data_IF_433787710333
#
_entry.id   IF_433787710333
#
_cell.length_a   1.000
_cell.length_b   1.000
_cell.length_c   1.000
_cell.angle_alpha   90.00
_cell.angle_beta   90.00
_cell.angle_gamma   90.00
#
_symmetry.space_group_name_H-M   'P 1'
#
loop_
_entity.id
_entity.type
_entity.pdbx_description
1 polymer ?
#
# COMPACT_ATOMS: atom_id res chain seq x y z
N UNK A 1 11.53 -14.77 -17.03
CA UNK A 1 10.89 -15.39 -15.59
C UNK A 1 11.06 -14.31 -14.63
N UNK A 2 12.34 -13.45 -14.66
CA UNK A 2 12.49 -12.71 -13.28
C UNK A 2 11.37 -11.66 -12.77
N UNK A 3 11.41 -10.58 -14.48
CA UNK A 3 10.87 -9.55 -14.44
C UNK A 3 8.86 -9.82 -13.96
N UNK A 4 8.84 -10.89 -14.31
CA UNK A 4 7.30 -11.34 -14.52
C UNK A 4 6.54 -11.50 -12.84
N UNK A 5 7.65 -12.30 -11.84
CA UNK A 5 7.81 -12.05 -10.68
C UNK A 5 7.36 -10.67 -9.87
N UNK A 6 8.13 -9.66 -10.70
CA UNK A 6 8.36 -8.22 -9.84
C UNK A 6 6.80 -7.64 -10.74
N UNK A 7 6.01 -7.82 -12.08
CA UNK A 7 5.14 -7.13 -12.34
C UNK A 7 3.74 -7.95 -11.17
N UNK A 8 3.94 -9.07 -10.78
CA UNK A 8 3.02 -9.64 -9.70
C UNK A 8 2.42 -8.55 -8.74
N UNK A 9 3.04 -8.35 -7.61
CA UNK A 9 2.74 -7.48 -6.70
C UNK A 9 2.19 -5.86 -6.91
N UNK A 10 2.50 -5.55 -8.49
CA UNK A 10 1.84 -4.10 -9.02
C UNK A 10 0.22 -4.69 -9.47
N UNK A 11 0.33 -5.77 -10.12
CA UNK A 11 -0.61 -6.56 -10.49
C UNK A 11 -1.68 -6.20 -9.41
N UNK A 12 -1.38 -7.38 -8.35
CA UNK A 12 -2.11 -7.88 -7.27
C UNK A 12 -2.41 -6.57 -6.49
N UNK A 13 -1.79 -5.74 -5.97
CA UNK A 13 -1.98 -4.55 -5.39
C UNK A 13 -2.88 -3.19 -6.32
N UNK A 14 -2.55 -3.79 -7.52
CA UNK A 14 -3.48 -2.68 -8.30
C UNK A 14 -4.92 -2.67 -8.38
N UNK A 15 -5.25 -4.09 -8.60
CA UNK A 15 -6.71 -4.81 -8.67
C UNK A 15 -7.51 -4.46 -7.04
N UNK A 16 -6.53 -4.66 -5.97
CA UNK A 16 -7.23 -4.68 -4.80
C UNK A 16 -7.91 -3.85 -4.53
N UNK A 17 -7.96 -2.60 -4.51
CA UNK A 17 -8.69 -1.59 -4.24
C UNK A 17 -10.12 -1.82 -5.72
N UNK A 18 -10.20 -2.28 -6.50
CA UNK A 18 -11.15 -2.69 -7.69
C UNK A 18 -12.05 -3.82 -7.11
N UNK A 19 -11.11 -4.82 -6.38
CA UNK A 19 -12.21 -5.83 -6.33
C UNK A 19 -13.02 -5.37 -4.64
N UNK A 20 -12.02 -4.57 -3.49
CA UNK A 20 -12.81 -4.14 -2.86
C UNK A 20 -14.31 -3.20 -2.91
N UNK A 21 -14.27 -2.38 -3.73
CA UNK A 21 -14.93 -1.53 -3.95
C UNK A 21 -16.12 -2.45 -4.65
N UNK A 22 -15.90 -3.66 -5.37
CA UNK A 22 -17.01 -4.25 -6.48
C UNK A 22 -18.09 -5.33 -5.21
N UNK A 23 -16.92 -5.54 -4.09
CA UNK A 23 -17.99 -5.98 -2.80
C UNK A 23 -18.51 -5.91 -2.14
N UNK A 24 -18.38 -4.04 -1.97
CA UNK A 24 -19.43 -2.91 -1.45
C UNK A 24 -19.47 -3.83 0.18
N UNK A 25 -18.72 -3.91 0.89
CA UNK A 25 -18.85 -3.82 2.20
C UNK A 25 -18.77 -2.92 3.06
N UNK A 26 -18.92 -2.88 4.42
CA UNK A 26 -18.35 -1.53 4.96
C UNK A 26 -16.98 -1.58 5.53
N UNK A 27 -16.32 -0.87 6.19
CA UNK A 27 -14.60 -0.60 6.10
C UNK A 27 -14.39 -1.74 7.04
N UNK A 28 -15.35 -2.24 8.11
CA UNK A 28 -15.00 -2.83 9.22
C UNK A 28 -15.14 -4.59 8.74
N UNK A 29 -15.97 -4.79 7.52
CA UNK A 29 -15.84 -5.82 6.34
C UNK A 29 -14.12 -5.84 5.99
N UNK A 30 -14.22 -5.28 4.94
CA UNK A 30 -12.87 -5.09 4.73
C UNK A 30 -11.68 -5.37 5.16
N UNK A 31 -11.53 -4.94 6.41
CA UNK A 31 -10.73 -4.83 7.26
C UNK A 31 -10.17 -6.39 7.92
N UNK A 32 -11.22 -6.75 8.42
CA UNK A 32 -11.20 -8.48 8.65
C UNK A 32 -10.97 -9.36 7.51
N UNK A 33 -12.02 -9.63 6.33
CA UNK A 33 -11.98 -9.95 5.18
C UNK A 33 -9.91 -9.91 4.87
N UNK A 34 -9.71 -8.58 4.63
CA UNK A 34 -8.04 -8.51 4.33
C UNK A 34 -7.30 -9.18 5.16
N UNK A 35 -7.58 -8.74 6.60
CA UNK A 35 -6.70 -9.45 7.61
C UNK A 35 -6.86 -10.61 7.68
N UNK A 36 -8.19 -11.69 7.28
CA UNK A 36 -7.85 -13.15 7.36
C UNK A 36 -7.25 -13.56 5.94
N UNK A 37 -7.55 -13.04 5.15
CA UNK A 37 -6.64 -13.60 4.05
C UNK A 37 -5.32 -13.23 3.80
N UNK A 38 -4.63 -12.22 4.86
CA UNK A 38 -3.47 -12.20 4.85
C UNK A 38 -2.91 -13.26 5.68
N UNK A 39 -3.47 -13.38 6.57
CA UNK A 39 -2.63 -15.01 7.46
C UNK A 39 -2.79 -16.03 7.04
N UNK A 40 -3.76 -16.09 5.98
CA UNK A 40 -4.30 -17.61 5.41
C UNK A 40 -3.03 -17.87 4.37
N UNK A 41 -2.47 -16.39 3.37
CA UNK A 41 -1.57 -16.65 2.33
C UNK A 41 0.15 -17.05 3.85
N UNK A 42 -0.44 -16.07 4.64
CA UNK A 42 1.16 -16.59 6.18
C UNK A 42 1.11 -17.90 6.58
N UNK A 43 0.02 -18.70 6.70
CA UNK A 43 -0.12 -20.15 6.84
C UNK A 43 0.61 -20.79 5.49
N UNK A 44 -0.27 -20.51 4.56
CA UNK A 44 0.11 -20.97 3.28
C UNK A 44 1.98 -20.85 2.83
N UNK A 45 2.48 -19.85 3.02
CA UNK A 45 3.52 -19.74 2.42
C UNK A 45 4.16 -20.52 3.61
N UNK A 46 3.74 -20.38 4.96
CA UNK A 46 5.16 -21.55 6.03
C UNK A 46 4.91 -22.98 5.70
N UNK A 47 3.30 -23.36 5.09
CA UNK A 47 3.74 -24.71 4.63
C UNK A 47 4.75 -25.55 3.50
N UNK A 48 4.35 -24.21 3.20
CA UNK A 48 5.80 -23.93 1.23
C UNK A 48 6.71 -24.32 1.47
N UNK A 49 6.82 -22.87 2.34
CA UNK A 49 8.66 -23.05 2.76
C UNK A 49 9.50 -23.47 3.87
N UNK A 50 8.34 -23.95 4.48
CA UNK A 50 8.78 -24.81 5.73
C UNK A 50 9.18 -23.82 6.98
N UNK A 51 9.88 -24.29 8.15
CA UNK A 51 9.72 -23.49 9.48
C UNK A 51 10.61 -21.83 9.52
N UNK A 52 9.88 -21.23 9.92
CA UNK A 52 10.78 -19.47 9.88
C UNK A 52 11.21 -19.87 11.45
N UNK A 53 12.45 -20.55 11.68
CA UNK A 53 13.21 -20.97 12.84
C UNK A 53 14.30 -20.26 12.95
N UNK A 54 14.53 -19.45 14.17
CA UNK A 54 15.59 -18.48 14.50
C UNK A 54 15.07 -17.33 14.78
N UNK A 55 13.95 -16.61 14.37
CA UNK A 55 13.76 -15.15 15.05
C UNK A 55 13.61 -15.39 16.34
N UNK A 56 14.30 -14.34 16.89
CA UNK A 56 14.10 -13.37 17.81
C UNK A 56 12.89 -12.86 18.68
N UNK A 57 13.02 -12.99 19.76
CA UNK A 57 11.48 -12.49 20.37
C UNK A 57 11.26 -10.88 20.05
N UNK A 58 12.43 -10.52 20.18
CA UNK A 58 12.57 -8.65 19.14
C UNK A 58 12.25 -7.79 18.08
N UNK A 59 12.67 -9.46 17.13
CA UNK A 59 12.25 -9.26 15.88
C UNK A 59 10.95 -9.82 15.59
N UNK A 60 10.43 -10.53 16.32
CA UNK A 60 8.75 -11.11 16.30
C UNK A 60 7.93 -10.10 16.70
N UNK A 61 8.39 -9.20 17.47
CA UNK A 61 7.44 -8.59 18.42
C UNK A 61 7.58 -6.74 17.83
N UNK A 62 8.69 -6.53 17.21
CA UNK A 62 8.90 -5.41 16.03
C UNK A 62 8.25 -5.78 14.70
N UNK A 63 8.08 -6.83 13.84
CA UNK A 63 7.83 -7.41 12.50
C UNK A 63 5.87 -7.48 12.80
N UNK A 64 5.44 -7.77 14.15
CA UNK A 64 4.34 -7.48 14.20
C UNK A 64 3.62 -6.28 14.52
N UNK A 65 4.54 -5.84 15.29
CA UNK A 65 4.19 -3.66 15.73
C UNK A 65 3.65 -3.55 14.30
N UNK A 66 4.97 -3.62 12.67
CA UNK A 66 5.32 -3.55 11.44
C UNK A 66 3.36 -3.82 10.69
N UNK A 67 3.38 -5.09 10.82
CA UNK A 67 2.26 -5.50 10.32
C UNK A 67 0.88 -4.41 10.88
N UNK A 68 0.48 -4.86 12.23
CA UNK A 68 0.07 -3.63 12.80
C UNK A 68 0.07 -2.46 12.44
N UNK A 69 1.07 -1.66 12.19
CA UNK A 69 0.96 -0.28 11.64
C UNK A 69 0.27 -0.17 10.25
N UNK A 70 0.59 -1.58 9.92
CA UNK A 70 0.23 -1.63 8.15
C UNK A 70 -1.06 -1.69 8.17
N UNK A 71 -2.44 -2.60 8.41
CA UNK A 71 -3.71 -2.35 9.24
C UNK A 71 -4.19 -1.17 9.23
N UNK A 72 -3.54 -0.40 10.64
CA UNK A 72 -3.72 0.77 10.94
C UNK A 72 -3.95 1.85 9.00
N UNK A 73 -2.91 1.92 8.76
CA UNK A 73 -2.73 2.71 7.60
C UNK A 73 -3.81 2.23 6.58
N UNK A 74 -3.87 0.97 6.65
CA UNK A 74 -5.08 0.37 5.46
C UNK A 74 -6.45 0.98 5.79
N UNK A 75 -6.74 0.78 6.83
CA UNK A 75 -7.63 1.53 7.50
C UNK A 75 -8.32 3.07 6.54
N UNK A 76 -7.09 3.80 6.91
CA UNK A 76 -7.24 4.78 6.58
C UNK A 76 -7.81 5.21 5.32
N UNK A 77 -7.40 4.03 3.84
CA UNK A 77 -7.34 4.23 2.96
C UNK A 77 -8.88 3.80 2.64
N UNK A 78 -9.00 2.54 3.24
CA UNK A 78 -10.76 2.38 2.97
C UNK A 78 -11.68 3.27 3.52
N UNK A 79 -11.30 4.32 3.85
CA UNK A 79 -12.45 5.32 4.61
C UNK A 79 -12.41 6.30 3.27
N UNK A 80 -11.11 6.47 2.71
CA UNK A 80 -11.12 7.87 1.69
C UNK A 80 -11.45 6.98 0.47
N UNK A 81 -11.41 5.23 0.07
CA UNK A 81 -12.01 4.99 -0.80
C UNK A 81 -13.65 5.67 -1.20
N UNK A 82 -14.08 5.77 0.28
CA UNK A 82 -15.79 5.89 0.18
C UNK A 82 -15.97 7.52 0.43
N UNK A 83 -14.71 8.21 0.68
CA UNK A 83 -14.84 10.01 0.81
C UNK A 83 -14.73 10.48 -0.62
N UNK A 84 -13.55 10.39 -0.72
CA UNK A 84 -13.10 10.68 -2.18
C UNK A 84 -12.21 10.14 -3.63
N UNK A 85 -13.34 8.67 -3.13
CA UNK A 85 -13.06 7.74 -4.25
C UNK A 85 -10.98 7.27 -4.77
N UNK A 86 -11.72 6.22 -5.51
CA UNK A 86 -10.35 5.47 -5.26
C UNK A 86 -8.94 5.82 -6.59
N UNK A 87 -9.34 6.78 -7.38
CA UNK A 87 -8.81 7.24 -8.40
C UNK A 87 -8.56 8.53 -7.58
N UNK A 88 -8.63 9.06 -6.63
CA UNK A 88 -7.93 9.92 -5.94
C UNK A 88 -7.13 9.42 -4.74
N UNK A 89 -7.74 8.66 -4.10
CA UNK A 89 -7.11 7.97 -2.84
C UNK A 89 -5.44 7.66 -2.69
N UNK A 90 -5.35 6.54 -4.05
CA UNK A 90 -4.19 5.66 -4.66
C UNK A 90 -3.03 6.63 -4.81
N UNK A 91 -3.56 7.44 -5.96
CA UNK A 91 -2.41 8.62 -6.25
C UNK A 91 -1.99 9.50 -4.86
N UNK A 92 -2.77 9.91 -4.39
CA UNK A 92 -2.75 10.47 -2.89
C UNK A 92 -1.80 10.02 -2.03
N UNK A 93 -2.37 9.00 -1.76
CA UNK A 93 -1.72 8.07 -0.64
C UNK A 93 0.02 7.97 -0.80
N UNK A 94 -0.14 6.97 -2.10
CA UNK A 94 1.01 6.93 -2.29
C UNK A 94 2.18 7.52 -2.67
N UNK A 95 1.64 9.32 -3.22
CA UNK A 95 2.09 10.12 -3.04
C UNK A 95 2.85 10.40 -1.90
N UNK A 96 1.91 10.57 -0.34
CA UNK A 96 2.52 10.82 1.08
C UNK A 96 3.16 9.73 1.37
N UNK A 97 2.85 8.85 0.87
CA UNK A 97 3.51 7.47 1.77
C UNK A 97 5.38 7.22 1.33
N UNK A 98 5.52 7.56 -0.23
CA UNK A 98 6.62 7.67 -1.24
C UNK A 98 7.53 8.89 -0.12
N UNK A 99 7.03 10.01 -0.41
CA UNK A 99 7.43 11.13 0.22
C UNK A 99 8.13 11.23 2.11
N UNK A 100 7.70 10.90 2.56
CA UNK A 100 7.93 10.41 3.86
C UNK A 100 8.86 8.81 3.86
N UNK A 101 8.55 7.68 3.26
CA UNK A 101 9.61 7.14 3.66
C UNK A 101 11.01 7.08 3.07
N UNK A 102 11.08 8.61 1.85
CA UNK A 102 12.94 9.06 1.19
C UNK A 102 12.91 9.98 1.98
N UNK A 103 12.12 10.76 3.26
CA UNK A 103 12.61 11.43 4.08
C UNK A 103 13.13 10.91 4.79
N UNK A 104 12.38 9.90 5.74
CA UNK A 104 12.86 9.01 6.75
C UNK A 104 13.94 8.00 6.54
N UNK A 105 14.26 7.71 5.20
CA UNK A 105 15.13 6.84 4.71
C UNK A 105 16.58 7.69 4.68
N UNK A 106 16.59 9.25 4.23
CA UNK A 106 17.96 9.99 4.57
C UNK A 106 17.94 10.60 6.01
N UNK A 107 16.82 10.27 6.68
CA UNK A 107 17.29 11.06 8.00
C UNK A 107 17.75 10.03 8.89
N UNK A 108 16.62 8.51 8.94
CA UNK A 108 17.49 7.70 9.97
C UNK A 108 18.01 6.49 9.34
N UNK A 109 18.44 5.93 8.10
CA UNK A 109 18.71 4.93 7.42
C UNK A 109 20.02 5.97 6.57
N UNK A 110 20.58 7.06 6.47
CA UNK A 110 21.38 7.83 5.75
C UNK A 110 21.74 7.19 4.54
N UNK A 111 20.30 7.68 3.55
CA UNK A 111 20.31 6.85 2.08
C UNK A 111 20.62 8.28 1.50
N UNK A 112 20.38 8.22 -0.26
CA UNK A 112 21.17 9.19 -0.84
C UNK A 112 22.51 10.00 -0.45
N UNK A 113 23.73 8.97 -0.27
CA UNK A 113 24.83 10.06 0.62
C UNK A 113 25.73 10.60 -0.39
N UNK A 114 26.16 11.40 -0.61
CA UNK A 114 26.37 12.71 -0.97
C UNK A 114 25.48 13.84 -1.63
N UNK A 115 25.93 15.01 -1.49
CA UNK A 115 25.27 16.27 -2.10
C UNK A 115 24.31 16.12 -3.26
N UNK A 116 24.97 15.64 -4.01
CA UNK A 116 24.33 15.90 -5.70
C UNK A 116 23.21 14.39 -5.47
N UNK A 117 23.03 13.58 -4.89
CA UNK A 117 21.83 12.36 -4.42
C UNK A 117 20.91 13.21 -3.60
N UNK A 118 21.18 13.90 -3.02
CA UNK A 118 20.50 14.59 -1.91
C UNK A 118 19.65 15.38 -2.98
N UNK A 119 19.89 16.46 -3.93
CA UNK A 119 20.02 17.55 -4.20
C UNK A 119 18.49 16.76 -5.34
N UNK A 120 18.91 15.95 -6.44
CA UNK A 120 18.36 14.96 -7.10
C UNK A 120 16.85 14.64 -6.47
N UNK A 121 17.16 13.79 -5.45
CA UNK A 121 15.92 13.12 -4.57
C UNK A 121 14.79 13.97 -3.85
N UNK A 122 15.23 15.13 -3.58
CA UNK A 122 13.98 16.40 -3.18
C UNK A 122 14.14 16.67 -4.22
N UNK A 123 14.40 17.14 -5.38
CA UNK A 123 13.89 17.41 -6.41
C UNK A 123 12.74 16.45 -7.21
N UNK A 124 12.83 15.07 -6.80
CA UNK A 124 12.38 13.97 -7.08
C UNK A 124 10.98 14.13 -6.32
N UNK A 125 11.29 14.38 -5.32
CA UNK A 125 9.67 14.52 -4.28
C UNK A 125 9.04 16.21 -4.61
N UNK A 126 9.63 17.09 -5.03
CA UNK A 126 8.76 17.74 -5.36
C UNK A 126 8.08 17.48 -6.70
N UNK A 127 8.75 16.96 -7.74
CA UNK A 127 7.53 16.74 -8.54
C UNK A 127 6.79 15.63 -8.42
N UNK A 128 6.78 14.72 -7.22
CA UNK A 128 6.07 13.73 -6.62
C UNK A 128 4.73 14.26 -5.89
N UNK A 129 5.25 15.57 -5.64
CA UNK A 129 4.40 16.41 -4.96
C UNK A 129 3.28 17.28 -5.63
N UNK A 130 3.86 17.75 -6.72
CA UNK A 130 3.47 18.23 -8.24
C UNK A 130 2.24 17.69 -8.66
N UNK A 131 2.73 15.89 -8.93
CA UNK A 131 1.93 15.29 -9.77
C UNK A 131 0.62 14.45 -8.74
N UNK A 132 0.88 14.94 -7.27
CA UNK A 132 0.13 14.15 -6.23
C UNK A 132 -0.83 15.58 -5.94
N UNK A 133 -0.66 16.92 -6.44
CA UNK A 133 -1.23 17.89 -6.60
C UNK A 133 -2.12 18.38 -7.87
N UNK A 134 -1.80 17.79 -8.85
CA UNK A 134 -2.83 18.11 -9.91
C UNK A 134 -3.40 16.64 -9.84
N UNK A 135 -3.50 15.51 -9.13
CA UNK A 135 -4.58 14.79 -9.13
C UNK A 135 -5.52 15.40 -8.04
N UNK A 136 -5.36 15.82 -7.19
CA UNK A 136 -6.22 15.98 -6.19
C UNK A 136 -7.11 17.34 -6.80
N UNK A 137 -6.74 17.71 -8.01
CA UNK A 137 -7.56 18.80 -8.33
C UNK A 137 -8.68 18.37 -9.57
N UNK A 138 -8.42 17.24 -10.05
CA UNK A 138 -9.53 16.50 -10.43
C UNK A 138 -11.00 15.94 -9.82
N UNK A 139 -12.01 16.28 -10.68
CA UNK A 139 -13.68 16.14 -10.23
C UNK A 139 -14.15 16.98 -10.74
N UNK A 140 -15.43 16.45 -10.24
CA UNK A 140 -16.56 16.88 -10.97
C UNK A 140 -17.22 18.25 -10.32
N UNK A 141 -17.33 19.57 -10.99
CA UNK A 141 -17.66 20.69 -10.29
C UNK A 141 -18.48 20.61 -9.20
N UNK A 142 -19.17 19.45 -8.93
CA UNK A 142 -20.33 19.60 -7.81
C UNK A 142 -19.75 18.77 -6.53
N UNK A 143 -18.88 17.84 -6.60
CA UNK A 143 -17.75 17.15 -5.63
C UNK A 143 -17.36 18.33 -4.54
N UNK A 144 -18.25 18.77 -3.37
CA UNK A 144 -17.28 19.86 -2.67
C UNK A 144 -16.91 18.65 -1.34
N UNK A 145 -15.65 18.06 -1.80
CA UNK A 145 -14.92 17.60 -1.35
C UNK A 145 -14.40 18.24 -0.38
N UNK A 146 -14.07 18.06 1.49
CA UNK A 146 -13.65 19.22 2.22
C UNK A 146 -12.21 18.90 3.15
N UNK A 147 -10.99 19.53 2.98
CA UNK A 147 -10.33 19.15 3.95
C UNK A 147 -10.22 17.69 4.67
N UNK A 148 -11.16 17.31 5.31
CA UNK A 148 -11.70 16.62 6.41
C UNK A 148 -12.17 15.03 6.14
N UNK A 149 -12.46 15.29 4.20
CA UNK A 149 -12.21 13.77 3.92
C UNK A 149 -11.07 13.41 3.27
N UNK A 150 -10.17 13.95 3.17
CA UNK A 150 -8.31 13.45 3.41
C UNK A 150 -7.76 13.56 4.47
N UNK A 151 -8.56 13.57 5.70
CA UNK A 151 -8.03 13.35 7.48
C UNK A 151 -7.32 12.20 7.29
N UNK A 152 -8.10 11.26 6.62
CA UNK A 152 -7.96 9.56 6.61
C UNK A 152 -6.71 9.31 6.05
N UNK A 153 -6.46 9.83 5.29
CA UNK A 153 -4.89 9.86 4.62
C UNK A 153 -3.46 10.00 5.54
N UNK A 154 -3.84 10.94 6.17
CA UNK A 154 -2.94 11.33 7.26
C UNK A 154 -2.40 9.90 8.21
N UNK A 155 -3.53 9.28 8.84
CA UNK A 155 -3.10 7.91 9.44
C UNK A 155 -2.74 6.85 8.26
N UNK A 156 -3.18 6.77 7.60
CA UNK A 156 -2.45 5.82 6.31
C UNK A 156 -1.29 6.29 6.32
N UNK A 157 -1.05 7.47 5.74
CA UNK A 157 0.80 7.68 5.99
C UNK A 157 1.42 7.10 7.07
N UNK A 158 1.31 7.85 7.97
CA UNK A 158 1.99 7.52 9.37
C UNK A 158 2.24 5.50 9.72
N UNK A 159 0.89 5.47 9.56
CA UNK A 159 0.88 3.83 9.63
C UNK A 159 1.65 2.64 8.54
N UNK A 160 1.73 3.48 7.01
CA UNK A 160 2.71 2.74 6.02
C UNK A 160 4.04 3.05 6.50
N UNK A 161 4.83 4.66 6.84
CA UNK A 161 5.60 4.93 7.50
C UNK A 161 6.18 3.61 8.26
N UNK A 162 5.59 3.52 9.30
CA UNK A 162 6.02 2.43 10.08
C UNK A 162 6.44 1.28 9.53
N UNK A 163 5.14 0.94 9.10
CA UNK A 163 5.54 -0.57 8.13
C UNK A 163 6.83 -0.37 7.21
N UNK A 164 7.34 0.51 6.92
CA UNK A 164 8.51 1.08 5.46
C UNK A 164 9.35 0.70 6.72
N UNK A 165 9.49 1.16 7.44
CA UNK A 165 10.82 1.67 8.37
C UNK A 165 11.07 0.21 9.30
N UNK A 166 10.60 -0.20 9.64
CA UNK A 166 10.48 -1.62 11.11
C UNK A 166 10.95 -2.53 10.29
N UNK A 167 11.32 -3.08 9.19
CA UNK A 167 11.94 -4.15 8.44
C UNK A 167 13.26 -3.66 8.07
N UNK A 168 13.66 -2.24 7.79
CA UNK A 168 15.08 -1.74 7.70
C UNK A 168 15.93 -1.74 8.61
N UNK A 169 15.16 -1.83 10.12
CA UNK A 169 15.45 -1.24 11.16
C UNK A 169 16.22 -2.83 11.46
N UNK A 170 15.68 -3.70 10.88
CA UNK A 170 16.20 -5.52 11.83
C UNK A 170 16.65 -6.09 10.69
N UNK A 171 17.65 -6.85 11.12
CA UNK A 171 18.62 -7.65 10.60
C UNK A 171 17.78 -9.10 10.16
N UNK A 172 16.67 -9.31 9.52
CA UNK A 172 15.90 -10.58 9.65
C UNK A 172 15.59 -11.01 8.55
N UNK A 173 15.52 -12.31 8.07
CA UNK A 173 14.88 -12.50 6.53
C UNK A 173 13.07 -12.47 6.09
N UNK A 174 13.20 -11.75 5.33
CA UNK A 174 12.08 -11.46 4.67
C UNK A 174 10.85 -12.24 5.01
N UNK A 175 10.93 -13.68 4.89
CA UNK A 175 9.91 -14.41 5.02
C UNK A 175 9.66 -14.61 6.18
N UNK A 176 10.70 -14.61 7.10
CA UNK A 176 9.99 -14.46 9.23
C UNK A 176 9.47 -13.26 8.89
N UNK A 177 9.63 -12.18 8.57
CA UNK A 177 9.36 -10.53 9.01
C UNK A 177 8.07 -10.92 8.20
N UNK A 178 7.45 -11.25 6.97
CA UNK A 178 6.62 -11.57 6.67
C UNK A 178 5.05 -11.94 7.63
N UNK A 179 5.67 -13.20 8.06
CA UNK A 179 4.43 -14.01 8.74
C UNK A 179 4.26 -13.37 10.18
N UNK A 180 4.98 -12.45 10.85
CA UNK A 180 4.72 -11.81 11.91
C UNK A 180 3.92 -10.66 11.68
N UNK A 181 4.40 -9.71 10.59
CA UNK A 181 3.77 -9.07 9.82
C UNK A 181 1.75 -9.32 9.08
N UNK A 182 1.68 -10.40 8.54
CA UNK A 182 0.54 -10.70 8.41
C UNK A 182 0.00 -10.78 9.53
N UNK A 183 0.13 -11.66 10.90
CA UNK A 183 -0.31 -11.53 12.14
C UNK A 183 -0.64 -10.45 12.84
N UNK A 184 0.15 -9.34 12.84
CA UNK A 184 -0.10 -8.31 13.64
C UNK A 184 -1.19 -7.48 12.61
N UNK A 185 -1.33 -7.75 10.89
CA UNK A 185 -2.28 -7.19 10.52
C UNK A 185 -3.74 -7.97 10.43
N UNK A 186 -3.60 -9.15 10.89
CA UNK A 186 -5.28 -9.31 11.33
C UNK A 186 -5.40 -10.00 12.66
N UNK A 187 -5.03 -9.34 13.37
CA UNK A 187 -4.88 -9.11 14.74
C UNK A 187 -5.72 -7.55 15.25
N UNK A 188 -5.19 -6.51 14.31
CA UNK A 188 -5.65 -5.33 14.42
C UNK A 188 -6.25 -4.96 13.57
N UNK A 189 -6.46 -5.62 12.30
CA UNK A 189 -8.24 -5.62 11.99
C UNK A 189 -9.27 -5.99 12.00
N UNK A 190 -9.17 -7.61 13.00
CA UNK A 190 -10.43 -8.41 13.74
C UNK A 190 -10.21 -7.50 15.18
N UNK A 191 -9.77 -6.67 15.53
CA UNK A 191 -10.17 -5.98 16.79
C UNK A 191 -10.98 -5.09 16.06
N UNK A 192 -10.54 -4.07 15.26
CA UNK A 192 -11.09 -3.52 14.87
C UNK A 192 -12.97 -3.11 14.10
N UNK A 193 -12.67 -4.60 13.22
CA UNK A 193 -14.26 -4.56 12.72
C UNK A 193 -15.08 -5.52 14.30
N UNK A 194 -14.82 -5.76 15.38
CA UNK A 194 -15.32 -6.41 16.06
C UNK A 194 -16.19 -5.26 16.73
N UNK A 195 -15.09 -4.02 17.02
CA UNK A 195 -15.30 -2.77 18.20
C UNK A 195 -16.89 -2.70 16.53
N UNK A 196 -16.10 -2.15 15.63
CA UNK A 196 -16.83 -0.99 14.85
C UNK A 196 -18.88 -2.29 14.40
N UNK A 197 -18.45 -3.54 14.34
CA UNK A 197 -19.91 -4.29 13.84
C UNK A 197 -19.67 -5.60 14.61
N UNK A 198 -20.38 -6.14 15.79
CA UNK A 198 -20.59 -7.70 16.14
C UNK A 198 -21.03 -8.40 15.25
N UNK A 199 -21.62 -7.77 14.20
CA UNK A 199 -22.17 -8.52 13.12
C UNK A 199 -21.33 -9.00 11.81
N UNK A 200 -20.00 -8.50 11.89
CA UNK A 200 -19.16 -8.73 10.70
C UNK A 200 -19.22 -10.14 10.06
N UNK A 201 -18.89 -10.72 10.90
CA UNK A 201 -18.61 -12.37 10.74
C UNK A 201 -19.82 -13.13 10.11
N UNK A 202 -21.32 -12.47 10.53
CA UNK A 202 -22.42 -12.94 9.69
C UNK A 202 -22.47 -12.45 8.44
N UNK A 203 -21.58 -11.12 7.48
CA UNK A 203 -21.60 -10.44 6.91
C UNK A 203 -20.91 -11.19 5.39
N UNK A 204 -21.51 -11.47 4.64
CA UNK A 204 -20.70 -12.22 3.64
C UNK A 204 -20.02 -11.39 2.86
N UNK A 205 -19.96 -10.15 3.08
CA UNK A 205 -18.75 -8.72 2.14
C UNK A 205 -17.69 -9.45 3.11
N UNK A 206 -17.45 -9.68 4.48
CA UNK A 206 -16.59 -9.57 5.14
C UNK A 206 -15.81 -11.16 4.89
N UNK A 207 -16.23 -11.70 4.18
CA UNK A 207 -15.47 -13.50 3.81
C UNK A 207 -15.30 -13.39 1.78
N UNK A 208 -16.12 -12.91 1.44
CA UNK A 208 -15.65 -11.94 0.04
C UNK A 208 -14.46 -10.94 0.51
N UNK A 209 -14.12 -10.33 1.43
CA UNK A 209 -13.06 -9.48 1.30
C UNK A 209 -11.87 -10.39 1.79
N UNK A 210 -11.79 -11.82 2.11
CA UNK A 210 -10.82 -12.45 2.33
C UNK A 210 -9.92 -12.53 1.15
N UNK A 211 -10.90 -12.16 -0.55
CA UNK A 211 -10.09 -12.41 -1.47
C UNK A 211 -9.31 -11.42 -1.66
N UNK A 212 -9.36 -9.89 -1.70
CA UNK A 212 -8.57 -8.74 -1.73
C UNK A 212 -7.34 -9.21 -0.53
N UNK A 213 -7.69 -9.99 0.58
CA UNK A 213 -6.21 -10.44 1.85
C UNK A 213 -5.30 -11.47 1.40
N UNK A 214 -6.23 -12.27 0.40
CA UNK A 214 -5.09 -13.72 -0.02
C UNK A 214 -4.56 -12.66 -1.36
N UNK A 215 -4.89 -11.87 -2.08
CA UNK A 215 -4.23 -11.38 -3.25
C UNK A 215 -3.26 -10.36 -2.61
N UNK A 216 -3.35 -9.62 -1.26
CA UNK A 216 -2.22 -8.68 -0.63
C UNK A 216 -1.53 -9.76 -0.66
N UNK A 217 -2.09 -10.76 0.22
CA UNK A 217 -0.57 -11.25 1.00
C UNK A 217 0.55 -12.22 -0.27
N UNK A 218 -0.21 -12.73 -1.31
CA UNK A 218 0.37 -12.97 -2.87
C UNK A 218 0.74 -11.83 -2.90
N UNK A 219 0.76 -11.14 -3.36
CA UNK A 219 1.38 -9.63 -3.74
C UNK A 219 2.79 -9.60 -2.85
N UNK A 220 2.67 -9.54 -1.47
CA UNK A 220 3.73 -9.13 -0.30
C UNK A 220 5.06 -10.45 -0.54
N UNK A 221 4.17 -11.74 -0.67
CA UNK A 221 4.92 -13.15 -1.35
C UNK A 221 6.44 -12.77 -2.44
N UNK A 222 5.18 -12.53 -3.57
CA UNK A 222 5.88 -12.44 -4.88
C UNK A 222 7.18 -11.08 -4.64
N UNK A 223 6.33 -10.06 -3.68
CA UNK A 223 7.77 -8.82 -3.71
C UNK A 223 9.13 -9.27 -3.07
N UNK A 224 8.74 -9.94 -1.98
CA UNK A 224 9.87 -10.38 -1.78
C UNK A 224 10.67 -10.99 -2.24
N UNK A 225 10.15 -12.17 -2.93
CA UNK A 225 11.10 -12.90 -3.76
C UNK A 225 11.75 -12.07 -5.20
N UNK A 226 10.64 -11.35 -5.70
CA UNK A 226 11.28 -10.55 -6.48
C UNK A 226 12.32 -9.41 -6.48
N UNK A 227 11.98 -8.98 -5.02
CA UNK A 227 13.50 -8.15 -4.38
C UNK A 227 14.66 -9.16 -4.21
N UNK A 228 14.71 -10.13 -3.95
CA UNK A 228 15.81 -11.32 -4.07
C UNK A 228 16.24 -11.39 -4.97
N UNK A 229 15.44 -11.48 -6.32
CA UNK A 229 16.20 -11.77 -7.82
C UNK A 229 16.88 -10.58 -8.66
N UNK A 230 15.99 -9.31 -8.38
CA UNK A 230 16.33 -8.12 -9.31
C UNK A 230 16.70 -6.99 -8.28
N UNK A 231 16.77 -7.02 -6.90
CA UNK A 231 17.00 -5.85 -6.18
C UNK A 231 15.66 -5.42 -5.73
N UNK A 232 15.84 -4.92 -4.26
CA UNK A 232 14.75 -4.06 -3.57
C UNK A 232 14.32 -2.91 -4.32
N UNK A 233 15.33 -1.97 -5.45
CA UNK A 233 15.01 -0.88 -5.56
C UNK A 233 14.12 -1.09 -7.13
N UNK A 234 14.83 -2.08 -7.68
CA UNK A 234 13.91 -2.79 -9.24
C UNK A 234 12.81 -3.21 -8.87
N UNK A 235 12.27 -3.69 -7.39
CA UNK A 235 11.55 -4.68 -7.31
C UNK A 235 10.23 -3.41 -7.14
N UNK A 236 10.85 -2.57 -6.26
CA UNK A 236 9.79 -1.33 -5.52
C UNK A 236 9.26 -0.11 -6.87
N UNK A 237 10.24 -0.47 -7.70
CA UNK A 237 9.60 0.93 -8.53
C UNK A 237 8.74 0.27 -9.61
N UNK A 238 8.99 -1.29 -10.13
CA UNK A 238 7.68 -2.27 -10.86
C UNK A 238 6.45 -2.25 -9.89
N UNK A 239 6.76 -2.15 -9.01
CA UNK A 239 5.81 -2.67 -7.98
C UNK A 239 4.71 -1.24 -8.16
N UNK A 240 5.26 0.28 -7.58
CA UNK A 240 4.77 1.33 -8.33
C UNK A 240 3.33 1.43 -9.14
N UNK A 241 3.49 0.71 -10.56
CA UNK A 241 2.80 0.18 -11.00
C UNK A 241 1.75 0.27 -10.61
N UNK A 242 1.53 -0.31 -9.32
CA UNK A 242 -0.21 -0.48 -8.79
C UNK A 242 -0.66 0.52 -8.85
N UNK A 243 -0.33 1.79 -8.55
CA UNK A 243 -0.81 2.97 -8.55
C UNK A 243 -1.68 3.32 -9.97
N UNK A 244 -0.61 3.47 -10.93
CA UNK A 244 -1.80 3.70 -12.19
C UNK A 244 -2.77 2.59 -12.27
N UNK A 245 -2.76 1.36 -12.48
CA UNK A 245 -3.35 -0.33 -12.05
C UNK A 245 -4.79 0.03 -11.38
N UNK A 246 -4.82 0.81 -10.29
CA UNK A 246 -5.99 1.07 -9.47
C UNK A 246 -6.26 2.11 -9.77
N UNK A 247 -5.59 3.32 -9.95
CA UNK A 247 -6.65 4.57 -10.48
C UNK A 247 -7.19 4.84 -11.93
N UNK A 248 -6.43 4.37 -13.24
CA UNK A 248 -6.70 3.98 -14.24
C UNK A 248 -8.48 2.90 -14.20
N UNK A 249 -7.97 1.70 -13.71
CA UNK A 249 -8.75 0.82 -13.06
C UNK A 249 -9.97 1.23 -12.65
N UNK A 250 -9.62 2.43 -11.72
CA UNK A 250 -11.12 2.63 -11.13
C UNK A 250 -12.00 3.73 -11.94
N UNK A 251 -11.46 4.36 -12.89
CA UNK A 251 -11.82 4.94 -13.77
C UNK A 251 -12.78 4.43 -14.61
N UNK A 252 -11.91 3.21 -15.47
CA UNK A 252 -12.55 2.67 -16.47
C UNK A 252 -13.57 1.26 -16.24
N UNK A 253 -13.21 0.92 -15.16
CA UNK A 253 -13.94 -0.37 -14.53
C UNK A 253 -14.67 -0.01 -13.45
N UNK A 254 -14.66 0.79 -12.73
CA UNK A 254 -15.90 1.28 -11.59
C UNK A 254 -16.54 2.48 -12.34
N UNK A 255 -16.07 2.68 -13.35
CA UNK A 255 -16.80 4.12 -14.04
C UNK A 255 -16.80 5.91 -13.02
N UNK A 256 -15.71 5.07 -11.97
CA UNK A 256 -15.51 6.67 -11.67
C UNK A 256 -15.30 8.26 -12.25
N UNK A 257 -16.17 8.85 -12.23
CA UNK A 257 -16.68 10.15 -13.38
C UNK A 257 -15.63 11.09 -13.73
N UNK A 258 -14.55 10.70 -14.42
CA UNK A 258 -13.44 11.73 -15.14
C UNK A 258 -12.79 11.49 -16.13
N UNK A 259 -13.81 12.26 -16.90
CA UNK A 259 -13.37 12.47 -18.25
C UNK A 259 -12.79 14.37 -19.01
N UNK A 260 -12.33 13.86 -20.15
CA UNK A 260 -11.65 15.47 -20.87
C UNK A 260 -10.47 15.28 -20.14
N UNK A 261 -10.25 16.88 -19.53
CA UNK A 261 -9.41 17.50 -19.33
C UNK A 261 -8.90 16.84 -17.59
N UNK A 262 -9.33 15.90 -16.93
CA UNK A 262 -9.29 15.53 -15.98
C UNK A 262 -8.81 14.27 -15.67
N UNK A 263 -8.81 13.44 -16.59
CA UNK A 263 -8.12 12.05 -17.12
C UNK A 263 -7.24 12.43 -17.53
N UNK A 264 -6.62 13.76 -18.65
CA UNK A 264 -5.48 14.23 -18.78
C UNK A 264 -4.44 14.39 -17.74
N UNK A 265 -4.96 15.62 -16.93
CA UNK A 265 -4.71 15.49 -15.50
C UNK A 265 -3.85 14.47 -14.81
N UNK A 266 -5.28 13.37 -14.57
CA UNK A 266 -4.55 12.12 -13.87
C UNK A 266 -3.78 11.49 -14.59
N UNK A 267 -3.37 10.96 -15.66
CA UNK A 267 -2.49 10.59 -16.16
C UNK A 267 -1.15 11.50 -16.23
N UNK A 268 -1.10 12.16 -16.41
CA UNK A 268 -0.19 13.07 -16.53
C UNK A 268 0.69 12.91 -15.19
N UNK A 269 -0.60 13.20 -13.73
CA UNK A 269 0.16 13.39 -12.79
C UNK A 269 0.53 11.79 -11.92
N UNK A 270 -0.02 10.63 -13.05
CA UNK A 270 0.37 9.31 -12.64
C UNK A 270 1.98 9.59 -13.42
N UNK A 271 2.09 9.55 -13.82
CA UNK A 271 4.15 9.84 -14.67
C UNK A 271 4.52 10.41 -13.97
N UNK A 272 4.23 11.65 -13.35
CA UNK A 272 5.57 12.53 -12.62
C UNK A 272 5.46 11.92 -11.10
N UNK A 273 4.46 11.05 -10.53
CA UNK A 273 4.66 10.22 -9.34
C UNK A 273 5.33 8.88 -9.72
N UNK A 274 5.16 8.53 -10.56
CA UNK A 274 6.44 7.07 -11.54
C UNK A 274 7.41 7.44 -11.58
N UNK A 275 7.74 8.89 -12.56
CA UNK A 275 8.57 9.27 -12.67
C UNK A 275 9.61 9.73 -11.53
N UNK A 276 9.14 10.53 -10.62
CA UNK A 276 9.97 10.85 -8.98
C UNK A 276 10.10 9.04 -8.52
N UNK A 277 9.00 8.42 -8.43
CA UNK A 277 9.80 7.04 -7.66
C UNK A 277 10.67 6.46 -8.37
N UNK A 278 10.87 6.12 -9.58
CA UNK A 278 12.14 5.85 -10.32
C UNK A 278 13.80 6.40 -9.96
N UNK A 279 12.99 7.83 -9.85
CA UNK A 279 14.76 8.53 -9.52
C UNK A 279 15.10 8.59 -8.15
N UNK A 280 14.20 8.26 -6.97
CA UNK A 280 13.87 7.88 -5.63
C UNK A 280 14.81 6.93 -5.26
N UNK A 281 14.33 5.67 -6.15
CA UNK A 281 14.38 4.32 -6.22
C UNK A 281 15.86 4.08 -6.13
N UNK A 282 16.80 4.32 -7.19
CA UNK A 282 17.84 4.45 -7.94
C UNK A 282 18.60 5.69 -7.10
N UNK A 283 19.22 6.62 -5.96
CA UNK A 283 19.40 7.16 -5.31
C UNK A 283 20.21 6.95 -3.83
#
# INVERSE_FOLDING_TARGET
>A
MNLLLALLPAIFWGINPLIIKKINGQTANEMFGTGLGALIMSIVAFLVVGSFNGMSTVTFLLSFISGAAWAIGQLGQFMSFRTIGISKTMPISTGIQLTGTSIIGVIAFGEWQGVINKVIGFLAIAVLILGVFIISKTGQQNDKQNIQDYLPLFITSIGYWVYSCIPKAIDANGLQLFSAQMLGTFVVATIYAFYKSHRVLQEKQSWLNTIPGLLYGLASLSYIFAARKVGVSTAFVIGQINVVISTLGSIFILKESKQGKDLVKTTVGLGLILLASCVTAFL
#
